data_IF_699109174025
#
_entry.id   IF_699109174025
#
_cell.length_a   1.000
_cell.length_b   1.000
_cell.length_c   1.000
_cell.angle_alpha   90.00
_cell.angle_beta   90.00
_cell.angle_gamma   90.00
#
_symmetry.space_group_name_H-M   'P 1'
#
loop_
_entity.id
_entity.type
_entity.pdbx_description
1 polymer ?
#
# COMPACT_ATOMS: atom_id res chain seq x y z
N UNK A 1 -2.57 7.70 10.95
CA UNK A 1 -1.35 6.32 10.59
C UNK A 1 -1.85 5.16 9.44
N UNK A 2 -0.78 4.63 9.15
CA UNK A 2 -1.58 3.18 8.45
C UNK A 2 -1.17 1.63 8.88
N UNK A 3 -1.70 1.04 8.40
CA UNK A 3 -1.26 -0.20 8.70
C UNK A 3 -0.46 -0.75 7.63
N UNK A 4 0.92 -1.50 7.82
CA UNK A 4 1.78 -1.62 6.69
C UNK A 4 2.75 -3.10 6.85
N UNK A 5 2.43 -3.80 5.92
CA UNK A 5 3.44 -5.16 5.61
C UNK A 5 3.77 -5.16 4.38
N UNK A 6 5.40 -5.63 4.28
CA UNK A 6 5.97 -5.55 3.49
C UNK A 6 7.42 -7.06 4.06
N UNK A 7 6.49 -7.68 2.68
CA UNK A 7 7.24 -9.27 2.89
C UNK A 7 8.42 -9.15 1.84
N UNK A 8 9.54 -9.58 2.05
CA UNK A 8 11.22 -9.27 1.33
C UNK A 8 10.94 -11.13 1.19
N UNK A 9 10.26 -11.56 -0.13
CA UNK A 9 10.15 -13.23 -0.40
C UNK A 9 11.50 -13.35 -0.55
N UNK A 10 12.54 -12.91 -1.68
CA UNK A 10 13.42 -13.94 -1.90
C UNK A 10 14.65 -12.27 -2.63
N UNK A 11 15.91 -12.66 -2.35
CA UNK A 11 16.89 -12.25 -2.67
C UNK A 11 18.33 -12.77 -1.99
N UNK A 12 19.28 -12.21 -3.01
CA UNK A 12 20.68 -11.95 -2.68
C UNK A 12 21.42 -10.41 -2.29
N UNK A 13 20.93 -9.69 -2.67
CA UNK A 13 21.69 -8.55 -3.03
C UNK A 13 20.59 -7.78 -2.70
N UNK A 14 21.56 -6.85 -1.44
CA UNK A 14 20.42 -5.48 -0.47
C UNK A 14 19.99 -4.81 -1.01
N UNK A 15 20.66 -4.02 -2.22
CA UNK A 15 20.36 -2.78 -2.85
C UNK A 15 19.17 -3.59 -3.88
N UNK A 16 18.68 -4.14 -4.63
CA UNK A 16 17.85 -4.83 -4.69
C UNK A 16 16.51 -5.06 -4.17
N UNK A 17 16.95 -5.39 -3.24
CA UNK A 17 15.86 -6.26 -2.44
C UNK A 17 15.53 -4.56 -1.41
N UNK A 18 15.55 -4.10 -0.97
CA UNK A 18 15.21 -2.35 -0.89
C UNK A 18 14.57 -1.90 -1.95
N UNK A 19 15.25 -1.68 -3.29
CA UNK A 19 14.32 -1.17 -4.51
C UNK A 19 13.37 -1.85 -4.64
N UNK A 20 13.05 -2.97 -5.06
CA UNK A 20 12.12 -4.31 -5.10
C UNK A 20 10.91 -3.64 -3.89
N UNK A 21 11.07 -3.53 -2.32
CA UNK A 21 10.39 -3.06 -1.22
C UNK A 21 9.88 -1.42 -1.71
N UNK A 22 10.44 -0.72 -2.26
CA UNK A 22 10.23 0.57 -2.22
C UNK A 22 9.11 0.73 -3.34
N UNK A 23 9.55 -0.10 -4.93
CA UNK A 23 9.16 -0.63 -5.52
C UNK A 23 7.49 -1.03 -5.56
N UNK A 24 7.01 -1.96 -4.77
CA UNK A 24 5.93 -2.40 -4.22
C UNK A 24 5.31 -1.44 -3.67
N UNK A 25 5.93 -1.15 -2.63
CA UNK A 25 5.36 0.03 -1.44
C UNK A 25 4.73 0.60 -2.38
N UNK A 26 5.48 1.68 -3.47
CA UNK A 26 4.88 2.65 -4.24
C UNK A 26 3.63 2.44 -4.97
N UNK A 27 3.74 1.01 -5.13
CA UNK A 27 2.38 0.71 -6.42
C UNK A 27 1.16 0.46 -5.05
N UNK A 28 1.44 0.10 -4.32
CA UNK A 28 0.55 -0.43 -3.40
C UNK A 28 -0.07 0.89 -2.76
N UNK A 29 0.56 1.66 -1.95
CA UNK A 29 0.14 2.97 -2.04
C UNK A 29 -0.63 3.62 -2.75
N UNK A 30 0.05 3.94 -4.23
CA UNK A 30 -1.09 4.34 -5.25
C UNK A 30 -2.53 4.03 -5.10
N UNK A 31 -2.04 2.57 -5.47
CA UNK A 31 -3.64 1.95 -5.54
C UNK A 31 -5.07 2.19 -4.29
N UNK A 32 -3.89 2.71 -3.52
CA UNK A 32 -4.64 2.87 -2.06
C UNK A 32 -5.42 3.91 -1.63
N UNK A 33 -4.45 5.03 -2.22
CA UNK A 33 -5.04 6.41 -2.17
C UNK A 33 -5.86 6.78 -3.46
N UNK A 34 -5.64 6.24 -4.00
CA UNK A 34 -6.51 6.54 -5.53
C UNK A 34 -8.27 6.47 -5.14
N UNK A 35 -8.57 7.87 -6.12
CA UNK A 35 -9.78 8.15 -5.45
C UNK A 35 -10.81 6.63 -6.52
N UNK A 36 -11.76 6.20 -5.47
CA UNK A 36 -12.68 5.21 -5.96
C UNK A 36 -13.81 5.85 -6.10
N UNK A 37 -14.79 6.06 -7.73
CA UNK A 37 -15.66 6.56 -8.02
C UNK A 37 -16.78 5.93 -7.49
N UNK A 38 -16.90 4.41 -7.38
CA UNK A 38 -17.68 3.49 -6.80
C UNK A 38 -18.01 3.80 -5.31
N UNK A 39 -17.15 4.81 -4.28
CA UNK A 39 -17.12 5.04 -2.88
C UNK A 39 -17.04 6.23 -2.98
N UNK A 40 -17.18 6.80 -3.75
CA UNK A 40 -17.59 9.14 -3.69
C UNK A 40 -18.18 8.77 -2.72
N UNK A 41 -17.69 9.86 -1.81
CA UNK A 41 -18.13 10.43 -0.17
C UNK A 41 -18.40 9.44 0.71
N UNK A 42 -18.38 8.39 0.53
CA UNK A 42 -18.26 7.39 1.72
C UNK A 42 -17.07 6.82 2.33
N UNK A 43 -16.46 7.19 3.73
CA UNK A 43 -15.92 6.76 4.38
C UNK A 43 -15.72 5.51 4.22
N UNK A 44 -15.00 4.38 4.00
CA UNK A 44 -14.34 2.94 3.38
C UNK A 44 -14.28 2.16 5.00
N UNK A 45 -15.00 2.38 5.74
CA UNK A 45 -15.17 1.63 7.45
C UNK A 45 -16.53 1.51 7.42
N UNK A 46 -16.99 0.27 8.59
CA UNK A 46 -19.01 -0.07 8.90
C UNK A 46 -18.26 0.22 10.27
N UNK A 47 -17.53 1.52 10.93
CA UNK A 47 -17.28 2.12 11.69
C UNK A 47 -17.98 3.36 11.65
N UNK A 48 -17.69 4.03 10.57
CA UNK A 48 -17.96 5.33 10.05
C UNK A 48 -16.72 6.16 10.10
N UNK A 49 -15.63 5.83 10.74
CA UNK A 49 -14.56 6.03 10.81
C UNK A 49 -13.25 5.62 10.69
N UNK A 50 -12.13 6.44 10.13
CA UNK A 50 -11.13 6.12 10.31
C UNK A 50 -10.09 6.14 10.97
#
# INVERSE_FOLDING_TARGET
LVTLHIDNMKGVNSHHQAETVFKAFGRALRMAVTPDERQAGVIPSTKGSL
#
